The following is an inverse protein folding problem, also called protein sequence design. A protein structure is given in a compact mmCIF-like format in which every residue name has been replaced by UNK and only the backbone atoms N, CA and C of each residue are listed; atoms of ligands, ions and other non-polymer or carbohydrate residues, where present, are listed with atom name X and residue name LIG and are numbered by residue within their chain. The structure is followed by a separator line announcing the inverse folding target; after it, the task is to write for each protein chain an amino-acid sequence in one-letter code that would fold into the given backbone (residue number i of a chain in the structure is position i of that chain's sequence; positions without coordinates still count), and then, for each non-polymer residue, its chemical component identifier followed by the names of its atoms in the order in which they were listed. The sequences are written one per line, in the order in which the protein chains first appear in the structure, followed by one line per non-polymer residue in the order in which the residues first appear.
data_IF_715654786210
#
_entry.id   IF_715654786210
#
_cell.length_a   1.000
_cell.length_b   1.000
_cell.length_c   1.000
_cell.angle_alpha   90.00
_cell.angle_beta   90.00
_cell.angle_gamma   90.00
#
_symmetry.space_group_name_H-M   'P 1'
#
loop_
_entity.id
_entity.type
_entity.pdbx_description
1 polymer ?
#
# COMPACT_ATOMS: atom_id res chain seq x y z
N UNK A 1 -3.45 -9.46 -9.70
CA UNK A 1 -2.45 -9.06 -8.31
C UNK A 1 -3.89 -7.80 -8.57
N UNK A 2 -4.26 -8.10 -7.23
CA UNK A 2 -4.51 -7.43 -6.07
C UNK A 2 -3.75 -7.30 -4.78
N UNK A 3 -3.81 -6.11 -4.16
CA UNK A 3 -3.29 -5.83 -2.98
C UNK A 3 -4.43 -5.55 -1.69
N UNK A 4 -4.14 -6.25 -0.78
CA UNK A 4 -5.41 -5.72 0.65
C UNK A 4 -4.69 -5.70 1.71
N UNK A 5 -5.29 -4.50 2.61
CA UNK A 5 -4.91 -4.01 3.35
C UNK A 5 -5.97 -4.09 4.66
N UNK A 6 -5.54 -5.14 5.98
CA UNK A 6 -6.87 -5.11 7.17
C UNK A 6 -5.99 -4.50 8.13
N UNK A 7 -7.02 -4.71 9.38
CA UNK A 7 -6.60 -4.08 10.66
C UNK A 7 -6.82 -5.44 11.62
N UNK A 8 -5.36 -5.61 11.76
CA UNK A 8 -5.27 -7.37 12.71
C UNK A 8 -5.18 -7.10 14.28
N UNK A 9 -5.69 -8.10 14.69
CA UNK A 9 -6.09 -8.53 15.81
C UNK A 9 -4.84 -7.67 16.67
N UNK A 10 -3.76 -7.40 17.10
CA UNK A 10 -2.73 -6.86 16.94
C UNK A 10 -3.02 -5.62 16.84
N UNK A 11 -3.73 -4.67 16.25
CA UNK A 11 -4.40 -3.40 15.81
C UNK A 11 -3.41 -2.79 14.85
N UNK A 12 -2.01 -3.80 14.16
CA UNK A 12 -0.99 -3.14 13.23
C UNK A 12 -2.09 -3.20 11.79
N UNK A 13 -1.95 -2.83 10.49
CA UNK A 13 -1.88 -2.60 9.46
C UNK A 13 -1.55 -3.69 8.89
N UNK A 14 -1.71 -5.01 7.92
CA UNK A 14 -1.20 -6.02 7.86
C UNK A 14 -1.58 -5.86 5.83
N UNK A 15 -0.95 -5.92 5.13
CA UNK A 15 -1.28 -5.37 3.69
C UNK A 15 -0.84 -6.72 3.03
N UNK A 16 -0.91 -7.04 2.02
CA UNK A 16 -0.54 -8.10 1.19
C UNK A 16 -1.38 -8.56 -0.13
N UNK A 17 -0.17 -9.16 -1.19
CA UNK A 17 -0.67 -9.88 -2.12
C UNK A 17 -1.63 -10.73 -2.09
N UNK A 18 -2.41 -10.50 -2.76
CA UNK A 18 -4.09 -11.68 -2.57
C UNK A 18 -3.26 -13.39 -3.37
N UNK A 19 -2.40 -12.88 -4.16
CA UNK A 19 -1.80 -14.02 -4.63
C UNK A 19 -0.53 -14.65 -4.30
N UNK A 20 0.09 -13.65 -3.44
CA UNK A 20 1.14 -14.28 -2.61
C UNK A 20 1.01 -14.26 -0.99
N UNK A 21 -0.34 -14.55 -0.32
CA UNK A 21 -0.40 -14.44 0.83
C UNK A 21 0.70 -14.43 1.87
N UNK A 22 1.33 -15.29 1.98
CA UNK A 22 2.34 -15.37 3.14
C UNK A 22 3.68 -14.11 2.69
N UNK A 23 2.82 -13.14 2.11
CA UNK A 23 4.35 -12.05 1.70
C UNK A 23 3.81 -10.54 2.86
N UNK A 24 4.13 -10.64 3.88
CA UNK A 24 2.69 -9.58 4.30
C UNK A 24 4.00 -8.24 4.70
N UNK A 25 3.50 -7.43 4.34
CA UNK A 25 4.58 -5.82 4.96
C UNK A 25 3.33 -5.81 6.36
N UNK A 26 3.75 -5.25 7.45
CA UNK A 26 3.23 -4.68 8.64
C UNK A 26 3.39 -3.65 8.97
N UNK A 27 2.91 -2.46 9.51
CA UNK A 27 2.79 -1.11 9.73
C UNK A 27 2.04 -0.87 10.63
N UNK A 28 2.52 0.56 11.64
CA UNK A 28 1.15 0.86 12.34
C UNK A 28 -0.28 1.74 11.74
N UNK A 29 -1.08 2.31 12.56
CA UNK A 29 -2.04 2.78 11.86
C UNK A 29 -1.74 4.52 12.06
N UNK A 30 -0.88 5.19 12.59
CA UNK A 30 -0.41 6.09 12.22
C UNK A 30 1.13 6.32 10.76
N UNK A 31 1.85 5.50 10.76
CA UNK A 31 2.08 5.54 9.40
C UNK A 31 1.33 5.17 8.41
N UNK A 32 0.34 4.18 8.85
CA UNK A 32 -0.59 4.05 7.12
C UNK A 32 -1.99 5.29 7.14
N UNK A 33 -1.79 5.99 8.19
CA UNK A 33 -2.99 7.62 8.06
C UNK A 33 -1.50 8.26 6.96
N UNK A 34 -0.36 8.86 7.34
CA UNK A 34 0.66 9.57 6.93
C UNK A 34 0.99 8.90 5.63
N UNK A 35 0.80 7.59 5.23
CA UNK A 35 1.33 6.89 3.79
C UNK A 35 0.13 7.19 2.87
N UNK A 36 -1.33 7.01 3.30
CA UNK A 36 -2.36 7.75 2.75
C UNK A 36 -2.28 9.23 2.03
N UNK A 37 -2.62 9.81 3.30
CA UNK A 37 -2.27 11.54 2.38
C UNK A 37 -0.80 11.63 1.66
N UNK A 38 0.27 10.91 1.86
CA UNK A 38 1.14 11.19 0.82
C UNK A 38 0.50 10.94 -0.48
N UNK A 39 -0.06 10.08 -0.59
CA UNK A 39 -0.76 9.44 -1.81
C UNK A 39 -1.86 10.14 -2.06
N UNK A 40 -2.45 11.41 -1.39
CA UNK A 40 -3.53 11.69 -1.93
C UNK A 40 -2.87 13.11 -2.15
N UNK A 41 -1.90 13.48 -1.54
CA UNK A 41 -0.66 15.15 -2.51
C UNK A 41 -0.43 14.33 -3.54
N UNK A 42 -0.73 13.23 -3.71
CA UNK A 42 0.53 13.01 -5.33
C UNK A 42 1.94 12.97 -4.89
N UNK A 43 2.49 12.55 -3.86
CA UNK A 43 3.82 12.26 -3.52
C UNK A 43 4.22 11.47 -4.17
N UNK A 44 4.04 10.61 -4.32
CA UNK A 44 4.57 8.96 -5.45
C UNK A 44 4.11 9.34 -7.07
N UNK A 45 3.68 10.31 -7.48
CA UNK A 45 3.21 10.27 -8.88
C UNK A 45 4.69 10.29 -9.51
N UNK A 46 5.60 10.56 -9.56
CA UNK A 46 6.89 10.70 -9.97
C UNK A 46 7.91 9.64 -10.34
N UNK A 47 6.91 8.57 -9.23
CA UNK A 47 7.43 6.99 -9.76
C UNK A 47 7.24 6.63 -11.02
N UNK A 48 6.09 6.80 -11.58
CA UNK A 48 5.22 6.69 -12.70
C UNK A 48 5.07 6.92 -13.90
N UNK A 49 6.61 8.50 -13.92
CA UNK A 49 6.90 8.65 -15.02
C UNK A 49 8.16 8.00 -15.72
N UNK A 50 7.37 7.40 -16.51
CA UNK A 50 8.47 6.38 -17.94
C UNK A 50 7.75 5.03 -18.08
N UNK A 51 6.13 4.29 -17.01
CA UNK A 51 5.80 3.58 -17.69
C UNK A 51 4.57 4.04 -18.97
N UNK A 52 5.15 3.73 -19.82
CA UNK A 52 4.18 3.57 -21.24
C UNK A 52 2.66 2.69 -20.72
N UNK A 53 1.84 3.33 -20.54
CA UNK A 53 1.07 2.82 -20.00
C UNK A 53 0.09 2.38 -21.53
N UNK A 54 0.53 1.32 -22.42
CA UNK A 54 -0.08 0.85 -23.97
C UNK A 54 -1.83 0.54 -23.01
N UNK A 55 -2.61 1.69 -23.51
CA UNK A 55 -3.84 1.30 -23.16
C UNK A 55 -4.72 0.32 -23.89
#
# INVERSE_FOLDING_TARGET
MAIEAIVGDDGLIHIRDTEQPEVVAVTTPAKWDAFVKGVKAGEFDHFVAGVEVDA
#
